data_IF_681116732824
#
_entry.id   IF_681116732824
#
_cell.length_a   1.000
_cell.length_b   1.000
_cell.length_c   1.000
_cell.angle_alpha   90.00
_cell.angle_beta   90.00
_cell.angle_gamma   90.00
#
_symmetry.space_group_name_H-M   'P 1'
#
loop_
_entity.id
_entity.type
_entity.pdbx_description
1 polymer ?
#
# COMPACT_ATOMS: atom_id res chain seq x y z
N UNK A 1 11.58 -14.60 -20.13
CA UNK A 1 10.62 -14.64 -18.79
C UNK A 1 10.51 -13.65 -17.98
N UNK A 2 9.54 -12.55 -17.98
CA UNK A 2 10.09 -11.48 -17.11
C UNK A 2 9.95 -12.47 -15.20
N UNK A 3 10.81 -12.42 -15.02
CA UNK A 3 10.84 -12.50 -13.39
C UNK A 3 9.74 -11.52 -12.57
N UNK A 4 8.85 -11.98 -12.24
CA UNK A 4 8.13 -11.20 -10.97
C UNK A 4 8.79 -10.99 -9.74
N UNK A 5 9.72 -10.33 -9.04
CA UNK A 5 10.24 -10.27 -7.72
C UNK A 5 8.98 -9.84 -6.58
N UNK A 6 7.71 -10.73 -6.76
CA UNK A 6 6.95 -10.61 -5.76
C UNK A 6 8.05 -10.80 -4.39
N UNK A 7 8.56 -9.80 -3.56
CA UNK A 7 8.72 -9.67 -2.30
C UNK A 7 7.89 -9.94 -1.52
N UNK A 8 6.78 -11.10 -1.34
CA UNK A 8 6.42 -11.61 0.24
C UNK A 8 7.32 -10.79 1.07
N UNK A 9 7.18 -9.89 2.22
CA UNK A 9 7.70 -9.69 3.48
C UNK A 9 6.56 -10.89 4.48
N UNK A 10 7.33 -12.08 3.98
CA UNK A 10 6.79 -13.23 5.18
C UNK A 10 7.91 -12.47 6.67
N UNK A 11 7.00 -12.29 7.90
CA UNK A 11 7.35 -11.53 9.09
C UNK A 11 8.16 -13.30 9.32
N UNK A 12 9.21 -13.12 8.93
CA UNK A 12 10.16 -14.16 9.49
C UNK A 12 11.00 -13.54 10.32
N UNK A 13 10.60 -13.54 12.42
CA UNK A 13 11.21 -13.45 13.16
C UNK A 13 12.43 -12.59 13.46
N UNK A 14 13.27 -12.18 12.91
CA UNK A 14 14.81 -11.62 13.12
C UNK A 14 14.68 -10.24 11.70
N UNK A 15 14.20 -8.65 12.37
CA UNK A 15 15.01 -7.95 12.29
C UNK A 15 13.99 -6.64 12.38
N UNK A 16 13.70 -6.01 13.27
CA UNK A 16 13.20 -4.97 13.77
C UNK A 16 13.20 -3.71 13.02
N UNK A 17 12.88 -3.49 11.58
CA UNK A 17 13.16 -2.62 10.60
C UNK A 17 11.45 -2.41 9.99
N UNK A 18 10.69 -2.04 10.23
CA UNK A 18 9.47 -1.77 9.66
C UNK A 18 9.24 -1.69 8.66
N UNK A 19 8.41 -1.96 7.98
CA UNK A 19 8.53 -2.44 6.43
C UNK A 19 8.78 -1.14 6.02
N UNK A 20 8.37 0.35 6.20
CA UNK A 20 8.82 1.50 5.88
C UNK A 20 10.21 1.59 5.24
N UNK A 21 10.88 1.23 6.09
CA UNK A 21 12.32 1.51 6.15
C UNK A 21 12.77 0.64 4.47
N UNK A 22 12.02 -0.67 4.66
CA UNK A 22 13.10 -1.55 3.66
C UNK A 22 11.89 -0.71 2.03
N UNK A 23 10.49 -0.70 2.21
CA UNK A 23 9.84 0.14 1.29
C UNK A 23 10.33 1.53 0.45
N UNK A 24 11.46 2.59 1.34
CA UNK A 24 11.70 3.62 1.52
C UNK A 24 13.30 3.30 0.94
N UNK A 25 13.74 2.37 1.45
CA UNK A 25 15.30 1.63 0.67
C UNK A 25 14.96 1.59 -0.90
N UNK A 26 14.10 0.42 -0.96
CA UNK A 26 14.12 0.27 -2.14
C UNK A 26 13.79 1.46 -3.27
N UNK A 27 12.50 1.91 -2.66
CA UNK A 27 12.30 3.24 -3.67
C UNK A 27 13.08 4.25 -3.73
N UNK A 28 14.30 4.90 -2.57
CA UNK A 28 15.29 5.52 -3.06
C UNK A 28 16.28 4.83 -3.64
N UNK A 29 16.77 3.73 -3.80
CA UNK A 29 17.15 2.66 -4.44
C UNK A 29 17.07 3.20 -6.14
N UNK A 30 15.96 2.96 -6.47
CA UNK A 30 15.55 2.94 -7.67
C UNK A 30 15.10 3.64 -8.42
N UNK A 31 14.53 5.10 -7.36
CA UNK A 31 14.59 6.29 -7.84
C UNK A 31 15.79 7.03 -8.00
N UNK A 32 16.83 7.22 -7.31
CA UNK A 32 17.84 7.73 -7.68
C UNK A 32 18.97 7.02 -8.64
N UNK A 33 18.53 5.66 -9.06
CA UNK A 33 19.09 5.16 -9.95
C UNK A 33 20.81 4.35 -9.60
N UNK A 34 21.04 4.27 -7.98
CA UNK A 34 21.84 3.61 -7.93
C UNK A 34 21.84 2.36 -7.47
N UNK A 35 22.08 1.66 -8.41
CA UNK A 35 22.45 0.19 -8.55
C UNK A 35 24.25 -0.13 -7.48
N UNK A 36 23.79 -1.62 -6.88
CA UNK A 36 24.24 -1.75 -5.57
C UNK A 36 25.96 -1.16 -5.46
N UNK A 37 26.02 -0.01 -4.26
CA UNK A 37 27.08 0.07 -3.82
C UNK A 37 27.87 -0.92 -3.67
N UNK A 38 29.15 -1.36 -4.24
CA UNK A 38 30.26 -2.11 -4.25
C UNK A 38 31.05 -1.20 -3.14
N UNK A 39 31.48 -1.32 -2.10
CA UNK A 39 32.22 -0.48 -1.08
C UNK A 39 34.01 -0.11 -1.97
N UNK A 40 33.55 0.99 -2.46
CA UNK A 40 34.64 1.48 -2.95
C UNK A 40 34.75 2.52 -2.11
N UNK A 41 35.91 2.95 -1.15
CA UNK A 41 36.44 3.97 -0.56
C UNK A 41 36.99 5.31 -0.94
N UNK A 42 35.99 6.06 -1.96
CA UNK A 42 36.59 7.20 -1.87
C UNK A 42 35.28 8.28 -1.49
N UNK A 43 35.97 9.43 -0.86
CA UNK A 43 35.04 10.31 -0.58
C UNK A 43 35.00 11.22 -1.83
N UNK A 44 33.35 11.73 -2.05
CA UNK A 44 33.16 13.37 -3.02
C UNK A 44 32.24 12.85 -4.01
N UNK A 45 30.47 12.30 -3.42
CA UNK A 45 29.78 12.91 -4.19
C UNK A 45 28.68 13.63 -3.71
N UNK A 46 28.84 14.94 -3.03
CA UNK A 46 27.66 15.82 -3.08
C UNK A 46 27.04 15.94 -3.98
N UNK A 47 26.20 15.11 -4.49
CA UNK A 47 25.34 15.97 -5.20
C UNK A 47 24.19 16.56 -4.86
N UNK A 48 24.02 17.66 -4.53
CA UNK A 48 22.56 18.41 -4.39
C UNK A 48 22.04 18.26 -6.00
N UNK A 49 21.47 17.14 -6.43
CA UNK A 49 20.49 16.92 -6.95
C UNK A 49 18.92 17.14 -6.27
N UNK A 50 18.83 18.42 -7.11
CA UNK A 50 17.10 18.33 -6.60
C UNK A 50 16.46 17.18 -7.59
N UNK A 51 16.47 15.99 -6.15
CA UNK A 51 15.43 14.88 -7.24
C UNK A 51 13.90 15.59 -7.46
N UNK A 52 13.61 15.28 -8.80
CA UNK A 52 12.32 15.23 -9.00
C UNK A 52 11.52 15.13 -7.91
N UNK A 53 10.22 15.54 -7.95
CA UNK A 53 8.90 15.09 -7.32
C UNK A 53 9.11 13.31 -7.82
N UNK A 54 8.38 12.86 -6.97
CA UNK A 54 8.03 11.19 -6.85
C UNK A 54 6.13 11.39 -6.88
N UNK A 55 5.83 11.12 -8.27
CA UNK A 55 4.46 11.11 -8.40
C UNK A 55 3.66 10.07 -7.83
N UNK A 56 2.88 10.32 -6.86
CA UNK A 56 2.13 9.42 -6.18
C UNK A 56 0.68 9.58 -6.85
N UNK A 57 -0.06 9.03 -7.59
CA UNK A 57 -1.31 8.84 -7.94
C UNK A 57 -1.93 8.38 -6.99
N UNK A 58 -3.20 9.38 -6.54
CA UNK A 58 -4.08 9.08 -5.41
C UNK A 58 -5.18 10.23 -5.59
N UNK A 59 -6.33 10.10 -5.49
CA UNK A 59 -7.24 10.77 -5.07
C UNK A 59 -7.58 10.99 -3.44
N UNK A 60 -6.87 10.00 -2.47
CA UNK A 60 -7.23 10.30 -1.12
C UNK A 60 -6.05 10.94 -0.65
N UNK A 61 -6.76 12.20 -0.12
CA UNK A 61 -5.67 13.28 1.25
C UNK A 61 -4.99 12.02 2.23
N UNK A 62 -6.14 10.83 2.93
CA UNK A 62 -5.41 10.55 3.90
C UNK A 62 -3.62 9.26 3.04
N UNK A 63 -4.37 8.65 1.81
CA UNK A 63 -3.18 8.40 1.59
C UNK A 63 -1.56 8.46 1.35
N UNK A 64 -2.00 10.43 1.31
CA UNK A 64 -1.07 11.50 0.92
C UNK A 64 0.12 11.08 2.52
N UNK A 65 -1.12 11.81 3.72
CA UNK A 65 -0.32 11.94 4.98
C UNK A 65 0.22 10.05 5.57
N UNK A 66 -0.64 9.34 5.26
CA UNK A 66 0.71 8.13 5.47
C UNK A 66 1.39 7.80 4.31
N UNK A 67 1.45 8.05 3.13
CA UNK A 67 2.78 8.00 2.48
C UNK A 67 4.32 8.71 2.81
N UNK A 68 4.03 10.11 3.28
CA UNK A 68 4.70 10.71 3.81
C UNK A 68 4.62 10.24 5.10
N UNK A 69 4.69 10.13 5.90
CA UNK A 69 4.93 9.55 7.13
C UNK A 69 5.85 8.49 6.95
N UNK A 70 5.68 7.69 5.63
CA UNK A 70 7.08 6.10 5.69
C UNK A 70 7.59 6.86 4.68
N UNK A 71 7.74 7.53 3.49
CA UNK A 71 9.05 7.68 3.10
C UNK A 71 9.71 8.86 3.46
N UNK A 72 9.02 9.44 4.62
CA UNK A 72 10.00 10.74 5.65
C UNK A 72 10.07 12.40 4.45
N UNK A 73 11.18 12.66 4.56
CA UNK A 73 11.68 14.21 3.73
C UNK A 73 13.20 13.86 2.91
N UNK A 74 12.96 12.77 2.99
CA UNK A 74 14.27 12.14 1.75
C UNK A 74 13.08 11.94 0.22
N UNK A 75 11.93 12.30 0.10
CA UNK A 75 11.48 11.75 -1.22
C UNK A 75 10.54 12.63 -1.02
N UNK A 76 10.56 13.69 -1.91
CA UNK A 76 9.26 14.68 -2.48
C UNK A 76 7.55 13.72 -3.56
N UNK A 77 7.12 13.65 -2.52
CA UNK A 77 6.06 13.33 -2.81
C UNK A 77 4.67 14.56 -3.82
N UNK A 78 4.82 14.24 -4.89
CA UNK A 78 3.76 15.02 -5.27
C UNK A 78 2.20 14.53 -6.14
N UNK A 79 1.35 14.69 -4.85
CA UNK A 79 0.22 13.72 -5.19
C UNK A 79 -1.02 14.09 -6.77
N UNK A 80 -0.93 13.28 -7.28
CA UNK A 80 -1.45 13.62 -8.87
C UNK A 80 -3.23 12.50 -8.80
N UNK A 81 -4.28 13.37 -8.62
CA UNK A 81 -5.55 12.63 -9.15
C UNK A 81 -5.36 12.11 -10.76
N UNK A 82 -5.27 10.75 -11.08
CA UNK A 82 -5.75 10.50 -12.48
C UNK A 82 -6.93 9.16 -12.43
N UNK A 83 -7.47 9.52 -12.84
CA UNK A 83 -8.82 8.48 -13.50
C UNK A 83 -8.29 7.63 -14.28
N UNK A 84 -7.91 6.43 -13.30
CA UNK A 84 -7.26 5.06 -14.38
C UNK A 84 -8.33 4.26 -14.05
N UNK A 85 -8.85 3.10 -15.30
CA UNK A 85 -9.87 2.37 -14.81
C UNK A 85 -9.20 1.45 -14.21
N UNK A 86 -9.20 0.57 -13.22
CA UNK A 86 -9.05 -0.40 -12.97
C UNK A 86 -9.17 -1.84 -13.79
N UNK A 87 -8.59 -2.85 -14.00
CA UNK A 87 -8.70 -3.80 -14.02
C UNK A 87 -9.67 -4.79 -13.34
N UNK A 88 -10.31 -5.69 -13.14
CA UNK A 88 -10.24 -7.29 -12.49
C UNK A 88 -9.86 -7.77 -12.29
N UNK A 89 -8.84 -8.71 -11.38
CA UNK A 89 -7.54 -9.71 -11.11
C UNK A 89 -7.30 -9.68 -9.79
N UNK A 90 -6.53 -9.84 -9.46
CA UNK A 90 -6.09 -9.89 -8.12
C UNK A 90 -5.18 -8.70 -7.44
N UNK A 91 -4.56 -8.22 -6.47
CA UNK A 91 -3.72 -7.16 -5.71
C UNK A 91 -2.82 -6.76 -6.83
N UNK A 92 -2.13 -7.94 -7.00
CA UNK A 92 -0.96 -7.64 -8.03
C UNK A 92 -0.99 -7.04 -9.49
N UNK A 93 -1.78 -7.82 -9.83
CA UNK A 93 -2.87 -7.79 -11.20
C UNK A 93 -2.87 -6.49 -11.76
N UNK A 94 -3.72 -5.77 -10.87
CA UNK A 94 -4.55 -4.77 -10.61
C UNK A 94 -3.62 -3.22 -10.47
N UNK A 95 -2.99 -3.27 -9.32
CA UNK A 95 -1.73 -2.53 -8.91
C UNK A 95 -0.31 -2.34 -9.74
N UNK A 96 -0.17 -3.66 -10.71
CA UNK A 96 0.93 -3.60 -12.08
C UNK A 96 0.05 -2.94 -13.23
N UNK A 97 -1.14 -3.11 -13.29
CA UNK A 97 -1.56 -2.47 -14.49
C UNK A 97 -1.79 -0.74 -14.11
N UNK A 98 -1.85 -0.93 -13.07
CA UNK A 98 -2.73 0.87 -13.02
C UNK A 98 -1.39 1.36 -12.72
N UNK A 99 -0.14 0.80 -12.44
CA UNK A 99 1.26 1.60 -12.17
C UNK A 99 1.90 1.74 -13.64
N UNK A 100 1.78 0.77 -14.19
CA UNK A 100 1.95 0.83 -15.99
C UNK A 100 1.71 1.94 -16.90
N UNK A 101 0.11 2.17 -16.32
CA UNK A 101 -0.72 3.16 -17.37
C UNK A 101 -0.59 4.64 -16.56
N UNK A 102 -0.75 4.25 -15.38
CA UNK A 102 0.10 5.75 -14.54
C UNK A 102 1.50 6.69 -15.06
N UNK A 103 2.38 5.23 -15.03
CA UNK A 103 3.76 5.75 -15.66
C UNK A 103 3.84 5.77 -17.60
N UNK A 104 3.01 5.93 -17.92
CA UNK A 104 2.37 6.17 -19.78
C UNK A 104 1.99 7.36 -20.04
N UNK A 105 0.95 7.45 -19.22
CA UNK A 105 0.05 8.77 -18.46
C UNK A 105 1.43 10.14 -18.41
N UNK A 106 2.09 9.98 -17.41
CA UNK A 106 2.77 10.79 -16.39
C UNK A 106 4.46 11.05 -17.34
N UNK A 107 4.23 10.07 -17.99
CA UNK A 107 5.82 10.02 -18.74
C UNK A 107 6.92 10.36 -17.85
N UNK A 108 6.99 9.16 -16.87
CA UNK A 108 7.65 9.70 -15.27
C UNK A 108 7.38 8.58 -14.62
N UNK A 109 8.64 8.66 -13.48
CA UNK A 109 8.05 7.67 -11.85
C UNK A 109 7.08 7.90 -11.43
N UNK A 110 6.49 6.86 -11.32
CA UNK A 110 4.87 7.40 -10.57
C UNK A 110 5.15 6.12 -9.23
N UNK A 111 4.46 6.27 -8.42
CA UNK A 111 4.18 5.45 -6.95
C UNK A 111 2.44 5.62 -6.89
N UNK A 112 2.05 4.49 -7.10
CA UNK A 112 0.45 4.15 -6.65
C UNK A 112 0.05 3.45 -5.74
N UNK A 113 -0.63 3.19 -4.79
CA UNK A 113 -1.49 2.26 -4.08
C UNK A 113 -2.94 2.02 -3.66
N UNK A 114 -3.03 0.60 -3.55
CA UNK A 114 -4.69 0.27 -3.49
C UNK A 114 -4.35 -0.66 -1.81
N UNK A 115 -5.53 -0.52 -1.93
CA UNK A 115 -5.99 -1.35 -0.16
C UNK A 115 -7.38 -2.14 -0.84
N UNK A 116 -7.00 -3.28 0.53
CA UNK A 116 -8.08 -4.83 0.16
C UNK A 116 -8.51 -4.85 0.98
N UNK A 117 -9.81 -5.43 1.38
CA UNK A 117 -10.07 -6.35 2.48
C UNK A 117 -10.39 -7.71 2.08
N UNK A 118 -9.55 -8.94 2.57
CA UNK A 118 -9.85 -10.08 2.61
C UNK A 118 -10.37 -10.93 2.88
N UNK A 119 -11.69 -11.26 3.34
CA UNK A 119 -12.18 -12.30 4.57
C UNK A 119 -11.66 -13.99 4.20
N UNK A 120 -11.00 -14.16 5.22
CA UNK A 120 -10.80 -15.59 5.14
C UNK A 120 -11.46 -16.54 4.65
N UNK A 121 -13.11 -16.42 5.46
CA UNK A 121 -14.02 -17.35 4.69
C UNK A 121 -14.81 -17.58 3.61
N UNK A 122 -14.35 -16.00 3.04
CA UNK A 122 -14.89 -15.75 1.61
C UNK A 122 -13.60 -16.00 0.69
N UNK A 123 -12.56 -16.57 0.79
CA UNK A 123 -11.13 -17.20 0.19
C UNK A 123 -10.69 -16.18 -0.56
N UNK A 124 -10.49 -14.18 0.62
CA UNK A 124 -10.11 -13.53 0.13
C UNK A 124 -10.92 -12.16 -0.42
N UNK A 125 -12.17 -12.53 -0.88
CA UNK A 125 -13.14 -11.74 -1.16
C UNK A 125 -13.42 -10.82 0.26
N UNK A 126 -14.28 -9.58 0.27
CA UNK A 126 -13.97 -9.04 -1.59
C UNK A 126 -12.79 -8.30 -1.86
N UNK A 127 -11.68 -7.96 -1.24
CA UNK A 127 -10.55 -7.83 -1.36
C UNK A 127 -10.16 -6.81 -2.22
N UNK A 128 -9.37 -6.69 -3.80
CA UNK A 128 -9.89 -5.36 -4.22
C UNK A 128 -10.45 -4.58 -4.06
N UNK A 129 -11.87 -5.27 -4.14
CA UNK A 129 -13.53 -4.65 -4.52
C UNK A 129 -13.54 -3.67 -3.35
N UNK A 130 -13.01 -3.74 -2.67
CA UNK A 130 -13.57 -3.64 -1.25
C UNK A 130 -14.43 -2.10 -1.25
N UNK A 131 -14.01 -1.25 -1.74
CA UNK A 131 -14.66 0.18 -2.15
C UNK A 131 -16.02 0.06 -2.83
N UNK A 132 -16.14 -1.05 -3.53
CA UNK A 132 -17.44 -1.21 -4.18
C UNK A 132 -18.16 -1.55 -3.25
N UNK A 133 -17.93 -2.76 -2.87
CA UNK A 133 -18.58 -3.27 -1.37
C UNK A 133 -19.11 -2.56 -0.51
N UNK A 134 -18.45 -1.28 -0.07
CA UNK A 134 -18.19 -0.76 0.90
C UNK A 134 -19.44 0.59 0.49
N UNK A 135 -19.46 1.16 -0.46
CA UNK A 135 -20.18 2.26 -1.12
C UNK A 135 -21.63 1.79 -1.14
N UNK A 136 -21.52 0.29 -1.77
CA UNK A 136 -23.26 -0.81 -1.63
C UNK A 136 -23.33 -1.21 -0.27
N UNK A 137 -23.05 -1.91 0.32
CA UNK A 137 -22.92 -2.00 1.77
C UNK A 137 -22.98 -1.29 3.18
N UNK A 138 -22.25 -0.41 3.58
CA UNK A 138 -21.78 0.21 4.54
C UNK A 138 -20.93 -1.20 5.04
N UNK A 139 -20.82 -0.24 6.69
CA UNK A 139 -19.72 -0.99 7.77
C UNK A 139 -21.17 -2.68 8.00
N UNK A 140 -22.24 -1.82 8.21
CA UNK A 140 -23.03 -2.59 8.59
C UNK A 140 -23.48 -4.31 7.79
N UNK A 141 -23.58 -3.86 6.19
CA UNK A 141 -23.71 -4.96 5.54
C UNK A 141 -22.35 -5.64 5.22
N UNK A 142 -21.27 -4.76 5.14
CA UNK A 142 -19.97 -5.67 5.30
C UNK A 142 -19.68 -6.92 6.42
N UNK A 143 -19.75 -6.55 7.39
CA UNK A 143 -19.87 -7.62 9.15
C UNK A 143 -20.94 -8.31 8.43
N UNK A 144 -21.81 -8.12 8.27
CA UNK A 144 -23.12 -9.19 8.09
C UNK A 144 -23.27 -10.20 6.64
N UNK A 145 -21.88 -9.50 5.85
CA UNK A 145 -21.77 -10.74 4.93
C UNK A 145 -21.19 -11.63 5.41
N UNK A 146 -20.06 -11.66 6.48
CA UNK A 146 -19.57 -12.78 7.56
C UNK A 146 -20.73 -13.40 8.59
N UNK A 147 -22.00 -13.01 8.45
CA UNK A 147 -22.93 -13.90 9.83
C UNK A 147 -23.43 -15.09 9.21
N UNK A 148 -22.69 -15.95 8.00
CA UNK A 148 -23.05 -17.43 7.48
C UNK A 148 -22.17 -18.22 8.36
N UNK A 149 -20.50 -17.51 8.35
CA UNK A 149 -19.50 -18.03 8.38
C UNK A 149 -18.96 -17.70 10.40
N UNK A 150 -18.66 -19.06 11.00
CA UNK A 150 -18.17 -19.03 11.94
C UNK A 150 -16.74 -18.16 12.15
N UNK A 151 -15.82 -18.34 10.98
CA UNK A 151 -14.52 -17.81 10.92
C UNK A 151 -14.61 -15.99 10.57
N UNK A 152 -14.44 -15.39 10.99
CA UNK A 152 -14.29 -14.10 11.22
C UNK A 152 -13.01 -13.42 10.73
N UNK A 153 -12.03 -14.03 11.08
CA UNK A 153 -10.63 -13.99 10.26
C UNK A 153 -10.65 -12.74 8.89
N UNK A 154 -9.95 -11.41 8.89
CA UNK A 154 -9.75 -10.97 7.49
C UNK A 154 -8.10 -10.48 7.63
N UNK A 155 -7.97 -10.03 6.32
CA UNK A 155 -6.62 -9.42 6.12
C UNK A 155 -6.85 -7.95 5.42
N UNK A 156 -6.18 -6.50 6.21
CA UNK A 156 -6.22 -5.91 5.79
C UNK A 156 -4.51 -5.67 4.93
N UNK A 157 -4.66 -5.47 3.31
CA UNK A 157 -3.76 -5.71 2.31
C UNK A 157 -3.53 -4.09 2.13
N UNK A 158 -2.14 -3.11 2.05
CA UNK A 158 -1.97 -2.54 1.81
C UNK A 158 -0.69 -2.61 0.45
N UNK A 159 -1.33 -2.48 -1.54
CA UNK A 159 -0.37 -2.56 -2.13
C UNK A 159 0.41 -1.79 -2.99
N UNK A 160 1.21 -1.00 -2.74
CA UNK A 160 1.99 -0.45 -3.23
C UNK A 160 3.02 -0.91 -5.17
N UNK A 161 2.33 -0.20 -5.94
CA UNK A 161 3.46 -0.27 -6.92
C UNK A 161 4.24 0.86 -7.51
N UNK A 162 5.34 0.98 -7.53
CA UNK A 162 6.41 1.65 -8.05
C UNK A 162 6.81 1.60 -9.62
N UNK A 163 6.87 2.53 -10.69
CA UNK A 163 7.57 2.33 -11.65
C UNK A 163 8.93 3.75 -11.98
N UNK A 164 9.88 3.68 -12.62
CA UNK A 164 10.86 4.17 -12.84
C UNK A 164 10.22 5.43 -14.08
N UNK A 165 9.51 4.73 -14.76
CA UNK A 165 9.11 5.39 -16.50
C UNK A 165 8.13 4.03 -17.27
N UNK A 166 7.56 4.41 -18.36
CA UNK A 166 6.73 4.16 -19.37
C UNK A 166 7.11 2.58 -19.43
N UNK A 167 8.54 2.55 -20.25
CA UNK A 167 9.17 0.79 -19.96
C UNK A 167 9.03 -0.06 -19.23
N UNK A 168 9.38 0.92 -18.28
CA UNK A 168 9.93 -0.03 -16.86
C UNK A 168 8.61 -0.91 -16.67
N UNK A 169 9.21 -2.14 -15.98
CA UNK A 169 8.22 -2.90 -15.26
C UNK A 169 7.99 -2.28 -13.87
N UNK A 170 6.95 -2.38 -13.35
CA UNK A 170 6.20 -2.16 -11.99
C UNK A 170 6.83 -3.03 -11.05
N UNK A 171 7.46 -2.66 -10.16
CA UNK A 171 7.54 -2.82 -8.61
C UNK A 171 6.84 -2.87 -7.90
N UNK A 172 6.34 -4.29 -7.31
CA UNK A 172 5.09 -4.32 -6.49
C UNK A 172 5.53 -4.83 -4.73
N UNK A 173 4.86 -3.92 -3.84
CA UNK A 173 5.63 -4.60 -2.59
C UNK A 173 3.89 -4.57 -1.79
N UNK A 174 3.52 -5.81 -0.88
CA UNK A 174 2.69 -5.33 -0.26
C UNK A 174 3.13 -5.61 1.20
N UNK A 175 2.36 -4.77 2.20
CA UNK A 175 1.33 -4.77 3.53
C UNK A 175 0.67 -5.40 3.89
N UNK A 176 0.54 -6.49 4.56
CA UNK A 176 -0.45 -7.39 5.52
C UNK A 176 -0.53 -7.42 6.86
N UNK A 177 -2.43 -6.74 7.35
CA UNK A 177 -2.41 -7.04 8.65
C UNK A 177 -2.97 -8.00 8.91
N UNK A 178 -2.85 -8.31 9.86
CA UNK A 178 -3.96 -9.80 10.30
C UNK A 178 -5.10 -9.22 11.38
N UNK A 179 -6.41 -9.57 11.40
CA UNK A 179 -7.23 -8.87 12.19
C UNK A 179 -8.84 -9.55 11.79
N UNK A 180 -9.69 -9.37 12.86
CA UNK A 180 -10.83 -10.02 12.18
C UNK A 180 -11.79 -8.91 12.34
N UNK A 181 -13.18 -9.37 11.36
CA UNK A 181 -14.31 -8.48 11.22
C UNK A 181 -15.53 -8.71 12.14
N UNK A 182 -15.46 -7.49 12.99
CA UNK A 182 -16.54 -7.15 14.15
C UNK A 182 -17.50 -6.36 13.87
N UNK A 183 -18.52 -6.07 14.48
CA UNK A 183 -19.54 -4.55 14.18
C UNK A 183 -18.74 -3.38 14.68
N UNK A 184 -19.73 -2.54 13.57
CA UNK A 184 -18.51 -1.30 14.03
C UNK A 184 -18.96 -0.68 15.12
N UNK A 185 -17.09 -0.22 15.86
CA UNK A 185 -17.32 0.58 16.75
C UNK A 185 -15.97 2.13 15.89
N UNK A 186 -15.93 2.54 16.81
CA UNK A 186 -15.17 3.94 16.97
C UNK A 186 -16.02 5.08 16.08
N UNK A 187 -15.21 5.96 15.48
CA UNK A 187 -15.79 7.25 14.84
C UNK A 187 -15.43 6.70 12.84
N UNK A 188 -16.99 6.63 12.44
CA UNK A 188 -17.05 6.22 11.30
C UNK A 188 -16.49 7.10 10.25
N UNK A 189 -14.88 7.52 10.26
CA UNK A 189 -14.43 8.55 9.47
C UNK A 189 -13.83 7.84 8.23
N UNK A 190 -13.50 7.14 8.37
CA UNK A 190 -12.29 6.30 7.17
C UNK A 190 -12.72 4.58 7.13
N UNK A 191 -13.13 4.95 5.70
CA UNK A 191 -13.57 3.72 4.88
C UNK A 191 -14.39 2.57 5.91
N UNK A 192 -13.41 0.90 5.91
CA UNK A 192 -14.02 0.07 6.75
C UNK A 192 -13.02 -0.17 7.86
N UNK A 193 -12.48 0.90 8.49
CA UNK A 193 -11.77 1.16 9.49
C UNK A 193 -12.63 0.56 11.04
N UNK A 194 -13.85 0.93 10.48
CA UNK A 194 -14.88 0.21 11.68
C UNK A 194 -15.47 -0.74 11.70
N UNK A 195 -15.14 -1.79 11.23
CA UNK A 195 -15.54 -3.16 11.08
C UNK A 195 -14.13 -3.94 11.35
N UNK A 196 -13.32 -3.47 11.20
CA UNK A 196 -11.74 -4.24 11.19
C UNK A 196 -10.88 -4.06 12.54
N UNK A 197 -11.16 -5.49 13.32
CA UNK A 197 -10.01 -5.20 14.66
C UNK A 197 -8.62 -5.72 14.83
N UNK A 198 -7.99 -4.91 15.15
CA UNK A 198 -6.31 -5.77 15.23
C UNK A 198 -6.11 -6.14 17.27
N UNK A 199 -6.13 -6.59 17.50
CA UNK A 199 -5.44 -6.69 19.00
C UNK A 199 -6.49 -6.30 20.17
N UNK A 200 -7.99 -6.28 19.39
CA UNK A 200 -8.63 -5.95 20.66
C UNK A 200 -9.57 -4.92 20.20
N UNK A 201 -8.67 -3.65 19.36
CA UNK A 201 -9.66 -2.35 18.65
C UNK A 201 -9.60 -2.25 17.69
N UNK A 202 -10.68 -1.83 17.38
CA UNK A 202 -10.92 -1.79 15.75
C UNK A 202 -10.15 -0.75 15.36
N UNK A 203 -9.27 -0.43 13.99
CA UNK A 203 -8.64 0.30 13.52
C UNK A 203 -9.18 1.97 13.19
N UNK A 204 -10.48 2.49 13.72
CA UNK A 204 -11.11 3.39 13.82
C UNK A 204 -11.06 3.60 15.19
N UNK A 205 -11.08 2.74 16.48
CA UNK A 205 -10.88 3.43 17.57
C UNK A 205 -9.55 3.79 17.95
N UNK A 206 -8.06 3.36 17.18
CA UNK A 206 -6.73 3.66 17.31
C UNK A 206 -6.23 5.07 16.90
N UNK A 207 -5.67 5.81 17.49
CA UNK A 207 -4.88 7.14 17.27
C UNK A 207 -4.05 6.69 16.18
N UNK A 208 -3.99 7.86 15.23
CA UNK A 208 -3.34 8.12 14.68
C UNK A 208 -2.11 7.07 14.09
N UNK A 209 -0.70 7.65 14.72
CA UNK A 209 0.03 7.31 15.47
C UNK A 209 0.71 5.73 15.36
N UNK A 210 -0.59 5.04 16.32
CA UNK A 210 -0.68 3.60 16.58
C UNK A 210 -1.00 2.92 15.42
N UNK A 211 -1.60 3.35 14.37
CA UNK A 211 -2.10 2.96 13.20
C UNK A 211 -1.07 2.76 11.89
N UNK A 212 -0.39 4.05 11.73
CA UNK A 212 1.33 3.76 11.14
C UNK A 212 2.24 3.09 11.25
N UNK A 213 2.12 2.83 12.68
CA UNK A 213 3.02 1.91 13.69
C UNK A 213 2.94 0.36 13.20
N UNK A 214 1.50 0.38 12.98
CA UNK A 214 1.01 -1.36 12.41
C UNK A 214 0.89 -1.70 11.43
N UNK A 215 0.65 -0.58 10.55
CA UNK A 215 0.10 -1.07 8.82
C UNK A 215 1.25 -0.91 7.94
N UNK A 216 2.76 -0.57 8.53
CA UNK A 216 4.04 -0.44 8.20
C UNK A 216 4.94 -1.46 8.82
#
# INVERSE_FOLDING_TARGET
MPTTWTVRLHCLGLLNTSSALFIRALILNRFSGIEELEMSTDRDIHSNAIMAPLTFVTGNPNKVIEVNAIVGKTISIQPLALDIPEIQGTLEEIATDKCRRASHIINGPVLIEDSALEFRAMKGLPGPYIKCFLESLGNDGLNKLLDPYEDKHAEAVCTFAFSSGPDMDPLVFQGRLEGNIVPARGPPVFGWEPIFEHNGETLAEMEHDKKVDILI
#
